data_IF_657109095378
#
_entry.id   IF_657109095378
#
_cell.length_a   1.000
_cell.length_b   1.000
_cell.length_c   1.000
_cell.angle_alpha   90.00
_cell.angle_beta   90.00
_cell.angle_gamma   90.00
#
_symmetry.space_group_name_H-M   'P 1'
#
loop_
_entity.id
_entity.type
_entity.pdbx_description
1 polymer ?
#
# COMPACT_ATOMS: atom_id res chain seq x y z
N UNK A 1 9.87 -9.22 -20.62
CA UNK A 1 8.74 -8.74 -19.69
C UNK A 1 8.10 -8.18 -19.76
N UNK A 2 6.43 -9.12 -19.90
CA UNK A 2 5.39 -8.12 -20.40
C UNK A 2 4.77 -7.48 -19.18
N UNK A 3 4.66 -6.34 -19.48
CA UNK A 3 4.51 -5.37 -18.37
C UNK A 3 2.57 -5.43 -18.59
N UNK A 4 1.99 -5.67 -17.55
CA UNK A 4 0.75 -4.59 -17.20
C UNK A 4 0.47 -3.54 -17.43
N UNK A 5 -0.42 -3.07 -18.23
CA UNK A 5 -0.19 -2.04 -19.02
C UNK A 5 -2.11 -1.50 -18.59
N UNK A 6 -2.54 -2.35 -18.44
CA UNK A 6 -4.12 -2.02 -18.23
C UNK A 6 -4.63 -2.95 -17.46
N UNK A 7 -5.92 -2.31 -16.23
CA UNK A 7 -6.71 -3.83 -15.52
C UNK A 7 -6.97 -4.92 -16.35
N UNK A 8 -7.48 -5.12 -18.01
CA UNK A 8 -7.85 -6.22 -18.58
C UNK A 8 -6.60 -7.36 -19.05
N UNK A 9 -5.60 -6.47 -18.40
CA UNK A 9 -4.41 -7.61 -18.85
C UNK A 9 -4.06 -8.46 -17.97
N UNK A 10 -4.42 -8.00 -16.58
CA UNK A 10 -4.86 -8.95 -14.88
C UNK A 10 -5.42 -10.46 -16.07
N UNK A 11 -6.50 -10.10 -16.26
CA UNK A 11 -7.77 -10.84 -16.60
C UNK A 11 -7.51 -12.06 -18.04
N UNK A 12 -6.46 -11.41 -18.47
CA UNK A 12 -5.83 -11.87 -20.22
C UNK A 12 -5.62 -13.40 -19.70
N UNK A 13 -5.10 -13.64 -18.77
CA UNK A 13 -4.46 -15.50 -18.59
C UNK A 13 -5.17 -16.03 -17.26
N UNK A 14 -4.66 -17.10 -16.77
CA UNK A 14 -5.08 -17.78 -15.71
C UNK A 14 -3.61 -17.70 -14.99
N UNK A 15 -2.26 -17.14 -15.57
CA UNK A 15 -1.34 -16.80 -15.42
C UNK A 15 -1.06 -15.26 -14.95
N UNK A 16 -1.54 -14.53 -15.57
CA UNK A 16 -2.03 -13.28 -15.00
C UNK A 16 -3.00 -13.01 -14.30
N UNK A 17 -3.94 -13.92 -14.17
CA UNK A 17 -4.77 -13.63 -12.43
C UNK A 17 -4.15 -14.21 -11.38
N UNK A 18 -2.98 -14.84 -11.13
CA UNK A 18 -2.46 -15.59 -10.28
C UNK A 18 -1.32 -14.33 -10.07
N UNK A 19 -1.24 -12.88 -11.02
CA UNK A 19 -0.40 -12.33 -11.02
C UNK A 19 -1.14 -10.90 -10.21
N UNK A 20 -2.17 -11.01 -10.32
CA UNK A 20 -3.49 -10.18 -10.09
C UNK A 20 -3.55 -10.33 -8.08
N UNK A 21 -3.92 -11.90 -8.02
CA UNK A 21 -4.00 -11.98 -6.40
C UNK A 21 -2.79 -11.79 -5.89
N UNK A 22 -1.94 -11.95 -6.67
CA UNK A 22 -0.04 -11.80 -5.76
C UNK A 22 -0.22 -10.07 -5.34
N UNK A 23 -0.48 -9.69 -6.34
CA UNK A 23 -0.25 -7.92 -6.25
C UNK A 23 -1.46 -7.41 -4.97
N UNK A 24 -2.60 -7.91 -5.14
CA UNK A 24 -3.60 -7.98 -4.52
C UNK A 24 -3.59 -8.48 -2.05
N UNK A 25 -2.51 -9.51 -2.36
CA UNK A 25 -2.09 -9.98 -1.23
C UNK A 25 -1.03 -9.13 -1.11
N UNK A 26 -0.23 -8.72 -1.50
CA UNK A 26 1.10 -7.10 -1.10
C UNK A 26 0.53 -5.79 -0.46
N UNK A 27 -0.79 -5.69 -1.23
CA UNK A 27 -0.98 -4.51 -0.73
C UNK A 27 -2.09 -4.33 0.53
N UNK A 28 -2.67 -5.96 0.48
CA UNK A 28 -3.28 -6.51 1.75
C UNK A 28 -2.12 -6.19 3.52
N UNK A 29 -1.13 -6.75 3.16
CA UNK A 29 0.20 -6.82 3.72
C UNK A 29 0.73 -5.61 3.77
N UNK A 30 0.48 -4.47 3.20
CA UNK A 30 1.12 -3.56 3.49
C UNK A 30 0.48 -2.18 3.91
N UNK A 31 -0.99 -2.50 3.95
CA UNK A 31 -2.28 -2.02 4.76
C UNK A 31 -1.67 -2.32 6.04
N UNK A 32 -1.73 -4.08 6.25
CA UNK A 32 -1.46 -4.46 8.14
C UNK A 32 -0.36 -3.92 8.28
N UNK A 33 0.69 -4.15 8.40
CA UNK A 33 1.92 -3.27 8.36
C UNK A 33 1.95 -1.42 9.07
N UNK A 34 1.28 -1.06 7.71
CA UNK A 34 0.78 0.31 8.55
C UNK A 34 0.31 0.43 9.27
N UNK A 35 -1.13 -0.15 9.61
CA UNK A 35 -2.06 -0.63 11.02
C UNK A 35 -0.91 -0.25 12.12
N UNK A 36 -0.11 -1.66 12.14
CA UNK A 36 1.00 -2.07 13.16
C UNK A 36 1.68 -1.20 13.54
N UNK A 37 2.43 -0.13 12.59
CA UNK A 37 3.09 0.80 13.04
C UNK A 37 2.06 2.45 13.23
N UNK A 38 0.48 2.52 12.62
CA UNK A 38 0.18 3.55 13.66
C UNK A 38 -0.33 3.07 15.12
N UNK A 39 -0.83 1.89 15.59
CA UNK A 39 -1.20 1.27 16.69
C UNK A 39 0.53 1.33 17.73
N UNK A 40 1.43 0.60 17.26
CA UNK A 40 2.85 1.25 17.83
C UNK A 40 3.22 2.67 17.86
N UNK A 41 2.88 3.86 17.59
CA UNK A 41 3.28 5.11 17.53
C UNK A 41 2.02 5.83 18.24
N UNK A 42 0.93 4.84 18.85
CA UNK A 42 0.06 5.79 19.67
C UNK A 42 -0.66 6.92 18.37
N UNK A 43 -0.89 6.29 17.09
CA UNK A 43 -1.20 7.02 16.06
C UNK A 43 -0.64 8.34 16.11
N UNK A 44 0.62 8.78 16.25
CA UNK A 44 1.47 10.12 16.46
C UNK A 44 2.10 10.28 15.34
N UNK A 45 2.88 9.34 14.34
CA UNK A 45 3.51 9.31 13.53
C UNK A 45 2.75 9.83 12.27
N UNK A 46 1.83 8.73 11.92
CA UNK A 46 1.33 9.41 10.71
C UNK A 46 0.65 10.14 10.23
N UNK A 47 -0.08 10.64 11.67
CA UNK A 47 -0.36 11.93 10.92
C UNK A 47 0.43 13.39 10.57
N UNK A 48 1.43 12.99 10.63
CA UNK A 48 2.74 13.99 10.22
C UNK A 48 3.07 14.42 8.98
N UNK A 49 2.93 13.00 8.27
CA UNK A 49 2.58 12.56 6.72
C UNK A 49 1.45 13.02 6.43
N UNK A 50 0.47 14.00 6.01
CA UNK A 50 -0.66 13.92 5.36
C UNK A 50 -0.70 13.79 3.76
N UNK A 51 -0.02 13.38 3.34
CA UNK A 51 0.20 13.74 1.75
C UNK A 51 -0.44 11.81 1.45
N UNK A 52 -0.12 11.14 2.53
CA UNK A 52 -0.75 9.50 2.46
C UNK A 52 -2.33 9.73 2.82
N UNK A 53 -3.47 8.82 2.12
CA UNK A 53 -4.95 9.18 2.79
C UNK A 53 -4.65 7.87 3.66
N UNK A 54 -4.03 7.68 5.13
CA UNK A 54 -3.40 6.64 5.60
C UNK A 54 -5.03 5.79 6.11
N UNK A 55 -5.80 6.15 6.74
CA UNK A 55 -7.21 5.64 7.25
C UNK A 55 -7.47 4.93 5.79
N UNK A 56 -7.53 5.78 4.83
CA UNK A 56 -7.88 4.71 3.55
C UNK A 56 -6.92 3.66 2.99
N UNK A 57 -5.71 3.75 3.07
CA UNK A 57 -4.19 2.85 3.28
C UNK A 57 -5.22 1.48 4.17
N UNK A 58 -5.12 1.39 5.28
CA UNK A 58 -5.81 0.53 6.11
C UNK A 58 -6.84 0.07 6.12
N UNK A 59 -7.78 0.84 5.79
CA UNK A 59 -8.99 0.55 5.27
C UNK A 59 -9.02 -0.46 4.16
N UNK A 60 -8.42 -0.11 2.85
CA UNK A 60 -8.15 -0.82 2.11
C UNK A 60 -8.14 -2.15 1.79
N UNK A 61 -7.03 -2.96 3.15
CA UNK A 61 -6.58 -3.92 4.13
C UNK A 61 -8.05 -4.76 4.61
N UNK A 62 -8.78 -4.38 5.16
CA UNK A 62 -10.17 -5.02 5.43
C UNK A 62 -11.00 -5.37 4.07
N UNK A 63 -11.03 -4.65 3.03
CA UNK A 63 -11.90 -4.74 1.95
C UNK A 63 -11.44 -6.00 0.83
N UNK A 64 -9.93 -6.20 1.11
CA UNK A 64 -9.30 -7.63 0.69
C UNK A 64 -9.61 -8.57 1.64
N UNK A 65 -9.35 -8.27 2.74
CA UNK A 65 -9.51 -9.48 3.75
C UNK A 65 -10.84 -10.24 3.92
N UNK A 66 -11.96 -9.59 3.54
CA UNK A 66 -13.57 -10.01 4.21
C UNK A 66 -14.68 -9.71 2.77
N UNK A 67 -14.51 -9.10 1.84
CA UNK A 67 -15.09 -8.52 0.83
C UNK A 67 -13.93 -8.78 -0.37
N UNK A 68 -13.47 -10.09 -0.47
CA UNK A 68 -12.46 -10.44 -1.44
C UNK A 68 -13.28 -10.02 -3.06
N UNK A 69 -14.33 -10.77 -3.25
CA UNK A 69 -15.34 -11.08 -4.09
C UNK A 69 -16.22 -9.37 -4.95
N UNK A 70 -15.54 -8.38 -4.15
CA UNK A 70 -15.54 -6.90 -4.64
C UNK A 70 -14.45 -6.32 -4.72
N UNK A 71 -13.04 -7.53 -5.03
CA UNK A 71 -11.79 -6.33 -5.22
C UNK A 71 -11.94 -6.29 -6.67
N UNK A 72 -11.79 -4.88 -7.07
CA UNK A 72 -12.32 -4.45 -8.59
C UNK A 72 -10.40 -4.42 -8.94
N UNK A 73 -10.46 -4.79 -10.21
CA UNK A 73 -9.16 -4.82 -11.04
C UNK A 73 -8.63 -3.57 -11.21
N UNK A 74 -9.57 -2.29 -11.98
CA UNK A 74 -8.97 -1.26 -12.05
C UNK A 74 -8.86 -0.50 -10.69
N UNK A 75 -9.48 -0.75 -9.49
CA UNK A 75 -8.80 -0.17 -8.29
C UNK A 75 -7.94 -0.22 -8.00
N UNK A 76 -7.68 -1.84 -7.88
CA UNK A 76 -6.48 -2.06 -7.94
C UNK A 76 -5.14 -1.64 -8.92
N UNK A 77 -5.19 -1.75 -9.88
CA UNK A 77 -4.18 -1.03 -11.14
C UNK A 77 -4.38 0.48 -10.51
N UNK A 78 -5.16 1.09 -10.55
CA UNK A 78 -4.90 2.53 -10.06
C UNK A 78 -4.23 2.62 -8.45
N UNK A 79 -4.35 1.66 -7.69
CA UNK A 79 -3.61 1.97 -6.77
C UNK A 79 -1.93 1.78 -7.43
N UNK A 80 -1.59 0.88 -7.85
CA UNK A 80 -0.45 -0.08 -8.18
C UNK A 80 0.31 1.26 -8.55
N UNK A 81 -0.40 1.86 -9.96
CA UNK A 81 0.01 2.73 -10.51
C UNK A 81 0.28 4.45 -9.82
N UNK A 82 -1.07 4.61 -9.35
CA UNK A 82 -1.03 6.09 -8.94
C UNK A 82 -0.64 6.44 -7.53
N UNK A 83 -1.37 5.06 -6.33
CA UNK A 83 -0.92 5.49 -5.30
C UNK A 83 0.13 4.38 -4.38
N UNK A 84 0.60 3.51 -5.11
CA UNK A 84 1.59 2.96 -4.49
C UNK A 84 3.49 3.95 -4.51
N UNK A 85 3.30 4.52 -5.42
CA UNK A 85 4.66 5.66 -5.67
C UNK A 85 4.86 6.06 -4.37
N UNK A 86 3.80 7.21 -4.55
CA UNK A 86 3.81 8.47 -3.68
C UNK A 86 4.04 7.63 -1.88
N UNK A 87 3.11 6.38 -1.90
CA UNK A 87 3.13 5.95 -0.56
C UNK A 87 4.68 5.03 -0.05
N UNK A 88 5.40 5.03 -1.07
CA UNK A 88 6.95 4.49 -1.00
C UNK A 88 7.69 6.20 -0.95
N UNK A 89 7.28 6.58 -1.06
CA UNK A 89 8.48 7.68 -1.24
C UNK A 89 8.04 8.74 0.41
N UNK A 90 7.20 8.03 0.52
CA UNK A 90 6.29 9.15 2.01
C UNK A 90 7.24 7.64 3.02
N UNK A 91 6.94 6.28 3.18
CA UNK A 91 7.58 5.94 3.54
C UNK A 91 9.71 5.81 3.87
N UNK A 92 9.64 6.35 2.95
CA UNK A 92 11.54 6.60 2.74
C UNK A 92 11.40 8.08 3.51
N UNK A 93 10.46 8.71 3.06
CA UNK A 93 10.90 10.29 4.33
C UNK A 93 10.64 9.94 5.34
N UNK A 94 9.49 9.08 6.61
CA UNK A 94 9.56 8.47 7.12
C UNK A 94 11.18 8.28 7.65
N UNK A 95 11.39 7.42 7.36
CA UNK A 95 13.22 6.58 7.48
C UNK A 95 13.83 7.81 8.08
N UNK A 96 13.70 8.25 6.98
CA UNK A 96 15.17 9.49 6.42
C UNK A 96 14.78 10.75 8.11
N UNK A 97 13.63 11.08 8.46
CA UNK A 97 13.43 11.53 9.47
C UNK A 97 13.60 10.87 10.39
N UNK A 98 13.30 9.98 11.19
CA UNK A 98 13.78 9.51 12.47
C UNK A 98 14.73 9.32 12.33
N UNK A 99 15.63 8.48 11.25
CA UNK A 99 17.84 8.45 11.76
C UNK A 99 17.95 9.82 11.66
N UNK A 100 17.66 10.99 11.15
CA UNK A 100 18.24 12.07 11.61
C UNK A 100 17.80 12.73 13.04
N UNK A 101 16.54 12.21 13.55
CA UNK A 101 16.35 12.57 14.97
C UNK A 101 17.36 12.20 15.71
N UNK A 102 17.85 10.69 15.63
CA UNK A 102 18.16 9.68 16.33
C UNK A 102 19.83 9.81 16.40
N UNK A 103 20.42 10.69 15.31
CA UNK A 103 21.73 11.12 15.28
C UNK A 103 21.88 12.51 15.59
N UNK A 104 20.53 13.51 15.62
CA UNK A 104 20.46 15.07 16.27
C UNK A 104 20.88 14.36 17.73
N UNK A 105 20.35 13.67 18.78
CA UNK A 105 20.69 12.91 20.28
C UNK A 105 21.76 12.56 20.56
N UNK A 106 22.98 12.27 19.73
CA UNK A 106 23.97 11.82 20.04
C UNK A 106 25.11 12.79 19.65
#
# INVERSE_FOLDING_TARGET
>A
MYKIQTPDDFLSTPWRMTIFDSCVMRLQTIGEYIKKIDDKTNKQLLPKYPQVPWVKVIGQRNIISHEYSAVDEEKIFITIKKHLPPLKSTVLLIIKDIEKDLDSQK
#
